data_IF_090757541374
#
_entry.id   IF_090757541374
#
_cell.length_a   1.000
_cell.length_b   1.000
_cell.length_c   1.000
_cell.angle_alpha   90.00
_cell.angle_beta   90.00
_cell.angle_gamma   90.00
#
_symmetry.space_group_name_H-M   'P 1'
#
loop_
_entity.id
_entity.type
_entity.pdbx_description
1 polymer ?
#
# COMPACT_ATOMS: atom_id res chain seq x y z
N UNK A 1 14.74 3.20 9.29
CA UNK A 1 14.43 4.05 10.57
C UNK A 1 12.99 3.50 10.87
N UNK A 2 13.01 3.31 12.06
CA UNK A 2 11.72 2.31 13.29
C UNK A 2 11.44 3.30 14.11
N UNK A 3 10.23 4.18 13.90
CA UNK A 3 9.71 4.94 14.62
C UNK A 3 7.91 4.43 15.93
N UNK A 4 8.03 3.20 14.89
CA UNK A 4 6.37 2.46 15.44
C UNK A 4 6.54 2.75 17.33
N UNK A 5 4.84 3.22 17.66
CA UNK A 5 4.65 3.13 18.56
C UNK A 5 5.60 4.29 19.62
N UNK A 6 6.09 4.87 19.31
CA UNK A 6 6.30 5.86 19.73
C UNK A 6 5.27 7.20 19.54
N UNK A 7 5.71 8.47 21.09
CA UNK A 7 4.73 9.50 21.03
C UNK A 7 4.94 10.93 20.67
N UNK A 8 5.77 10.29 19.45
CA UNK A 8 6.70 11.26 18.32
C UNK A 8 5.79 12.41 17.53
N UNK A 9 6.11 13.69 18.10
CA UNK A 9 5.59 14.91 18.12
C UNK A 9 5.99 14.87 16.64
N UNK A 10 4.86 15.57 15.90
CA UNK A 10 5.33 16.41 14.43
C UNK A 10 6.61 17.33 13.99
N UNK A 11 6.99 17.96 15.04
CA UNK A 11 8.00 18.96 15.34
C UNK A 11 9.34 18.17 15.27
N UNK A 12 9.42 16.95 16.15
CA UNK A 12 10.29 16.02 16.48
C UNK A 12 10.60 15.20 15.24
N UNK A 13 9.44 14.79 14.69
CA UNK A 13 9.41 14.02 12.80
C UNK A 13 9.96 15.21 12.34
N UNK A 14 9.63 16.16 11.92
CA UNK A 14 10.08 17.06 10.46
C UNK A 14 11.78 17.23 10.78
N UNK A 15 12.10 17.44 12.78
CA UNK A 15 13.44 17.89 12.54
C UNK A 15 14.36 16.66 11.92
N UNK A 16 14.26 15.37 12.23
CA UNK A 16 14.70 13.95 12.05
C UNK A 16 14.68 14.19 10.92
N UNK A 17 13.85 13.85 9.53
CA UNK A 17 13.58 13.91 8.06
C UNK A 17 14.26 14.85 7.36
N UNK A 18 14.27 16.62 8.41
CA UNK A 18 15.38 17.59 7.19
C UNK A 18 16.90 17.11 7.78
N UNK A 19 17.24 16.29 8.32
CA UNK A 19 18.47 15.77 8.96
C UNK A 19 19.32 14.31 8.01
N UNK A 20 18.30 13.73 7.96
CA UNK A 20 18.30 12.66 7.12
C UNK A 20 17.95 12.49 5.38
N UNK A 21 18.67 13.07 4.43
CA UNK A 21 18.29 12.92 3.42
C UNK A 21 18.25 11.74 2.63
N UNK A 22 18.78 10.56 3.05
CA UNK A 22 18.91 9.66 2.51
C UNK A 22 18.53 8.98 3.00
N UNK A 23 17.53 8.93 4.10
CA UNK A 23 16.56 8.29 4.45
C UNK A 23 15.32 7.22 3.63
N UNK A 24 15.54 5.91 3.39
CA UNK A 24 14.97 5.27 2.44
C UNK A 24 13.52 4.70 3.06
N UNK A 25 13.68 4.36 4.34
CA UNK A 25 12.62 2.96 5.09
C UNK A 25 12.34 3.90 6.10
N UNK A 26 11.12 4.40 6.32
CA UNK A 26 10.89 4.67 7.70
C UNK A 26 9.27 3.85 8.34
N UNK A 27 9.23 3.77 9.31
CA UNK A 27 7.96 3.20 10.15
C UNK A 27 7.61 3.91 11.19
N UNK A 28 6.56 4.55 11.05
CA UNK A 28 5.78 5.50 12.15
C UNK A 28 4.42 4.58 12.39
N UNK A 29 4.25 3.34 12.38
CA UNK A 29 3.09 2.70 12.86
C UNK A 29 2.78 2.80 14.46
N UNK A 30 1.41 2.61 14.35
CA UNK A 30 1.20 3.04 15.45
C UNK A 30 0.70 4.73 16.23
N UNK A 31 1.83 5.78 15.17
CA UNK A 31 2.01 7.13 15.75
C UNK A 31 0.39 8.00 15.38
N UNK A 32 0.06 8.66 15.54
CA UNK A 32 -1.02 9.84 15.32
C UNK A 32 -0.51 10.55 13.70
N UNK A 33 -1.44 10.85 12.95
CA UNK A 33 -1.51 11.59 12.17
C UNK A 33 -0.57 13.28 12.07
N UNK A 34 -0.80 13.64 13.51
CA UNK A 34 -0.49 14.48 14.05
C UNK A 34 0.78 14.65 13.41
N UNK A 35 1.56 13.41 13.83
CA UNK A 35 3.25 13.05 13.31
C UNK A 35 3.40 12.89 12.09
N UNK A 36 2.89 12.22 11.42
CA UNK A 36 3.05 11.55 10.03
C UNK A 36 2.98 12.86 8.54
N UNK A 37 2.06 13.62 9.35
CA UNK A 37 1.70 15.08 8.23
C UNK A 37 3.10 15.55 8.22
N UNK A 38 3.99 15.37 9.10
CA UNK A 38 5.41 16.10 9.10
C UNK A 38 5.97 15.87 7.48
N UNK A 39 5.56 14.59 6.84
CA UNK A 39 5.74 14.12 5.48
C UNK A 39 5.48 14.82 4.40
N UNK A 40 4.42 15.53 4.85
CA UNK A 40 3.81 16.50 3.61
C UNK A 40 4.21 17.50 2.91
N UNK A 41 5.80 17.62 3.79
CA UNK A 41 6.34 18.42 3.76
C UNK A 41 7.26 18.62 2.25
N UNK A 42 7.50 19.77 1.89
CA UNK A 42 9.06 19.98 0.48
C UNK A 42 10.40 19.20 1.16
N UNK A 43 11.04 18.76 2.53
CA UNK A 43 11.59 18.47 2.89
C UNK A 43 11.93 16.74 3.33
N UNK A 44 10.23 16.17 3.14
CA UNK A 44 10.30 14.53 3.49
C UNK A 44 11.45 14.33 2.07
N UNK A 45 12.00 13.21 2.73
CA UNK A 45 12.92 12.18 1.48
C UNK A 45 12.60 11.66 1.08
N UNK A 46 13.13 10.88 0.11
CA UNK A 46 12.29 9.92 -1.06
C UNK A 46 12.51 9.00 -0.46
N UNK A 47 11.68 7.81 0.28
CA UNK A 47 11.45 7.23 0.72
C UNK A 47 11.14 5.75 -0.38
N UNK A 48 11.13 4.53 -0.25
CA UNK A 48 11.27 3.57 -0.95
C UNK A 48 10.37 2.65 0.04
N UNK A 49 10.11 2.53 1.44
CA UNK A 49 9.37 1.74 2.37
C UNK A 49 9.23 2.73 3.27
N UNK A 50 7.78 3.20 3.25
CA UNK A 50 6.69 3.32 4.09
C UNK A 50 5.79 2.92 5.47
N UNK A 51 6.03 2.73 6.56
CA UNK A 51 4.87 1.90 7.19
C UNK A 51 4.09 3.02 8.29
N UNK A 52 2.67 3.11 8.01
CA UNK A 52 2.02 3.67 8.63
C UNK A 52 0.74 3.05 9.00
N UNK A 53 1.45 1.80 9.26
CA UNK A 53 -0.19 0.67 9.91
C UNK A 53 -0.45 1.59 11.00
N UNK A 54 -1.73 1.32 11.83
CA UNK A 54 -2.32 1.34 12.92
C UNK A 54 -2.54 3.02 13.29
N UNK A 55 -2.20 3.82 12.27
CA UNK A 55 -1.91 5.06 12.70
C UNK A 55 -3.19 5.72 12.66
N UNK A 56 -3.37 6.56 14.13
CA UNK A 56 -4.46 7.21 14.70
C UNK A 56 -5.05 8.14 13.59
N UNK A 57 -6.60 8.55 13.24
CA UNK A 57 -6.59 9.69 12.15
C UNK A 57 -6.38 9.56 11.19
N UNK A 58 -5.60 8.51 10.39
CA UNK A 58 -4.98 8.47 8.85
C UNK A 58 -6.15 7.85 7.77
N UNK A 59 -7.41 8.69 7.88
CA UNK A 59 -8.17 8.61 6.74
C UNK A 59 -8.31 8.89 5.44
N UNK A 60 -9.24 9.30 3.83
CA UNK A 60 -8.89 9.54 3.08
C UNK A 60 -8.48 10.85 2.91
N UNK A 61 -9.30 11.23 3.74
CA UNK A 61 -8.67 12.96 3.60
C UNK A 61 -7.29 13.08 3.66
N UNK A 62 -6.92 12.64 4.80
CA UNK A 62 -5.55 12.76 5.23
C UNK A 62 -4.31 12.00 4.30
N UNK A 63 -5.15 10.76 3.94
CA UNK A 63 -4.16 10.06 2.70
C UNK A 63 -4.03 10.58 1.32
N UNK A 64 -5.18 11.65 0.63
CA UNK A 64 -4.51 12.79 -0.16
C UNK A 64 -4.00 13.97 0.53
N UNK A 65 -4.00 14.37 1.76
CA UNK A 65 -2.52 15.53 1.84
C UNK A 65 -1.50 14.63 2.19
N UNK A 66 -1.36 13.50 2.11
CA UNK A 66 -0.17 12.73 2.35
C UNK A 66 0.99 12.49 0.77
N UNK A 67 -0.34 12.33 0.11
CA UNK A 67 0.40 12.42 -1.49
C UNK A 67 0.21 13.20 -2.01
N UNK A 68 -0.06 13.90 -1.83
CA UNK A 68 -0.44 15.39 -2.69
C UNK A 68 0.91 15.89 -2.62
N UNK A 69 0.85 16.95 -4.07
CA UNK A 69 2.76 17.14 -3.92
C UNK A 69 2.01 18.74 -3.12
N UNK A 70 3.56 18.65 -2.32
CA UNK A 70 3.75 19.71 -1.39
C UNK A 70 3.37 21.41 -2.27
N UNK A 71 2.37 22.00 -1.51
CA UNK A 71 2.23 23.19 -1.86
C UNK A 71 3.18 24.29 -1.78
N UNK A 72 4.65 23.49 -1.20
CA UNK A 72 5.62 25.19 -0.94
C UNK A 72 5.72 25.32 -2.16
N UNK A 73 5.54 26.88 -2.65
CA UNK A 73 6.00 27.46 -3.67
C UNK A 73 7.05 28.50 -3.54
N UNK A 74 8.00 28.03 -3.62
CA UNK A 74 9.63 28.41 -3.85
C UNK A 74 9.93 28.47 -4.93
N UNK A 75 10.38 29.99 -5.86
CA UNK A 75 10.56 30.36 -6.99
C UNK A 75 11.54 29.71 -7.07
N UNK A 76 11.38 28.51 -8.33
CA UNK A 76 12.63 27.90 -8.69
C UNK A 76 12.22 25.89 -8.25
N UNK A 77 11.34 25.55 -7.89
CA UNK A 77 11.10 24.12 -7.45
C UNK A 77 10.37 24.25 -9.00
N UNK A 78 10.90 23.19 -9.58
CA UNK A 78 9.61 22.39 -10.51
C UNK A 78 9.35 21.43 -10.48
N UNK A 79 9.49 20.52 -9.52
CA UNK A 79 8.63 19.62 -9.41
C UNK A 79 7.80 19.31 -8.56
N UNK A 80 6.32 19.29 -8.82
CA UNK A 80 5.14 19.55 -8.54
C UNK A 80 4.64 17.86 -8.40
N UNK A 81 5.67 17.00 -8.10
CA UNK A 81 5.76 15.81 -7.80
C UNK A 81 5.01 15.07 -6.55
N UNK A 82 4.41 14.11 -5.70
CA UNK A 82 4.21 13.73 -4.61
C UNK A 82 6.12 13.17 -3.75
N UNK A 83 6.16 13.15 -2.58
CA UNK A 83 7.05 13.06 -2.52
C UNK A 83 7.34 11.60 -1.87
N UNK A 84 6.23 10.93 -2.32
CA UNK A 84 6.35 9.56 -2.41
C UNK A 84 5.89 8.60 -3.15
N UNK A 85 6.60 8.88 -4.24
CA UNK A 85 6.84 8.65 -5.77
C UNK A 85 7.63 7.46 -5.72
N UNK A 86 8.56 7.56 -5.01
CA UNK A 86 9.35 6.61 -5.09
C UNK A 86 9.41 5.15 -3.90
N UNK A 87 8.23 5.32 -3.46
CA UNK A 87 7.61 4.27 -2.44
C UNK A 87 7.08 2.90 -3.52
N UNK A 88 8.06 2.03 -3.01
CA UNK A 88 7.79 0.74 -3.69
C UNK A 88 7.06 -0.52 -2.34
N UNK A 89 7.38 -0.21 -1.18
CA UNK A 89 6.69 -1.15 -0.05
C UNK A 89 5.81 -0.02 0.86
N UNK A 90 4.50 -0.21 0.86
CA UNK A 90 3.48 0.20 1.76
C UNK A 90 2.79 0.04 2.44
N UNK A 91 2.78 0.34 4.03
CA UNK A 91 1.95 -0.66 4.89
C UNK A 91 0.63 0.35 5.35
N UNK A 92 0.11 -0.02 5.03
CA UNK A 92 -1.79 1.30 5.52
C UNK A 92 -2.37 0.10 6.49
N UNK A 93 -1.84 -1.32 7.18
CA UNK A 93 -2.64 -1.86 7.75
C UNK A 93 -3.47 -1.19 8.96
N UNK A 94 -4.86 -1.71 9.32
CA UNK A 94 -5.79 -1.14 10.40
C UNK A 94 -6.44 0.58 10.38
N UNK A 95 -6.40 0.86 9.07
CA UNK A 95 -6.52 2.02 8.63
C UNK A 95 -8.34 2.06 8.32
N UNK A 96 -8.93 3.32 8.28
CA UNK A 96 -10.10 3.58 8.12
C UNK A 96 -9.80 4.19 6.38
N UNK A 97 -9.62 3.66 5.67
CA UNK A 97 -9.59 4.11 4.51
C UNK A 97 -10.06 3.39 2.95
N UNK A 98 -11.00 3.69 2.13
CA UNK A 98 -11.61 3.41 0.89
C UNK A 98 -11.13 3.36 -0.49
N UNK A 99 -11.69 2.86 -1.15
CA UNK A 99 -11.01 2.69 -2.61
C UNK A 99 -10.72 4.18 -3.18
N UNK A 100 -11.20 5.14 -2.63
CA UNK A 100 -10.38 6.62 -3.04
C UNK A 100 -9.35 7.07 -2.85
N UNK A 101 -8.59 6.16 -1.30
CA UNK A 101 -7.37 6.15 -1.35
C UNK A 101 -6.09 5.33 -2.29
N UNK A 102 -7.15 4.24 -2.48
CA UNK A 102 -6.12 3.38 -3.81
C UNK A 102 -5.82 4.11 -5.03
N UNK A 103 -6.94 4.65 -5.62
CA UNK A 103 -7.02 5.20 -6.63
C UNK A 103 -5.48 6.99 -6.33
N UNK A 104 -5.66 7.49 -5.27
CA UNK A 104 -4.41 8.36 -5.28
C UNK A 104 -2.98 7.74 -5.28
N UNK A 105 -3.05 6.13 -4.45
CA UNK A 105 -2.27 5.59 -4.47
C UNK A 105 -1.05 5.14 -5.87
N UNK A 106 -1.91 4.78 -6.72
CA UNK A 106 -1.77 4.09 -8.08
C UNK A 106 -1.61 5.33 -8.85
N UNK A 107 -1.98 6.64 -8.80
CA UNK A 107 -1.44 7.77 -9.36
C UNK A 107 -0.18 8.38 -8.73
N UNK A 108 0.01 8.31 -7.59
CA UNK A 108 1.08 9.58 -6.62
C UNK A 108 2.67 7.85 -6.93
N UNK A 109 1.99 6.64 -6.50
CA UNK A 109 3.25 5.53 -6.10
C UNK A 109 3.17 5.05 -7.38
N UNK A 110 4.28 5.17 -8.65
CA UNK A 110 4.11 4.52 -9.45
C UNK A 110 4.76 3.29 -10.04
N UNK A 111 6.08 3.14 -9.21
CA UNK A 111 6.71 2.20 -8.72
C UNK A 111 6.09 1.47 -7.35
N UNK A 112 5.15 1.29 -6.84
CA UNK A 112 4.42 0.58 -5.62
C UNK A 112 4.33 -1.55 -6.11
N UNK A 113 5.24 -2.13 -5.58
CA UNK A 113 5.57 -3.22 -5.13
C UNK A 113 4.95 -4.18 -3.92
N UNK A 114 4.71 -3.57 -3.10
CA UNK A 114 4.05 -4.18 -2.24
C UNK A 114 3.61 -3.74 -1.59
N UNK A 115 2.10 -4.29 -0.67
CA UNK A 115 0.97 -3.38 -0.24
C UNK A 115 0.38 -4.04 0.85
N UNK A 116 0.78 -3.58 2.05
CA UNK A 116 -0.16 -4.45 3.59
C UNK A 116 -1.25 -3.35 3.72
N UNK A 117 -2.57 -3.67 3.14
CA UNK A 117 -3.77 -3.03 3.30
C UNK A 117 -4.50 -4.11 4.32
N UNK A 118 -4.33 -4.77 5.18
CA UNK A 118 -4.59 -6.02 6.41
C UNK A 118 -5.54 -5.54 7.25
N UNK A 119 -6.71 -5.60 7.54
CA UNK A 119 -7.35 -4.87 8.89
C UNK A 119 -8.04 -3.77 8.38
N UNK A 120 -7.91 -3.13 6.60
CA UNK A 120 -8.87 -2.03 6.19
C UNK A 120 -10.55 -2.80 5.46
N UNK A 121 -11.04 -2.38 6.79
CA UNK A 121 -12.62 -3.12 6.32
C UNK A 121 -12.68 -2.59 5.29
N UNK A 122 -13.06 -1.38 4.91
CA UNK A 122 -13.52 -0.50 4.09
C UNK A 122 -13.02 -0.84 2.48
N UNK A 123 -12.03 -1.62 2.53
CA UNK A 123 -11.53 -2.49 1.73
C UNK A 123 -12.12 -3.40 0.66
N UNK A 124 -12.65 -3.27 -0.58
CA UNK A 124 -13.86 -4.53 -1.47
C UNK A 124 -13.11 -4.84 -2.63
N UNK A 125 -13.73 -5.45 -3.61
CA UNK A 125 -12.95 -6.25 -4.57
C UNK A 125 -13.14 -4.86 -5.90
N UNK A 126 -13.50 -3.59 -5.46
CA UNK A 126 -13.35 -2.99 -6.07
C UNK A 126 -12.21 -2.18 -6.08
N UNK A 127 -10.95 -2.02 -4.94
CA UNK A 127 -9.72 -1.36 -4.71
C UNK A 127 -9.19 -2.19 -5.93
N UNK A 128 -9.17 -3.53 -5.25
CA UNK A 128 -8.14 -4.67 -6.42
C UNK A 128 -8.24 -4.28 -7.69
N UNK A 129 -9.17 -4.39 -8.01
CA UNK A 129 -9.84 -4.06 -9.49
C UNK A 129 -8.91 -2.46 -10.11
N UNK A 130 -9.25 -1.36 -9.34
CA UNK A 130 -8.12 -0.48 -9.30
C UNK A 130 -6.83 -0.51 -9.12
N UNK A 131 -6.30 -1.27 -8.80
CA UNK A 131 -4.83 -1.74 -8.40
C UNK A 131 -4.44 -2.57 -10.01
N UNK A 132 -5.37 -3.12 -10.38
CA UNK A 132 -5.00 -3.87 -11.53
C UNK A 132 -5.65 -3.80 -12.24
N UNK A 133 -6.60 -2.39 -12.58
CA UNK A 133 -6.71 -2.08 -13.74
C UNK A 133 -5.98 -1.75 -15.32
N UNK A 134 -5.95 -1.94 -16.38
CA UNK A 134 -5.27 -1.49 -17.37
C UNK A 134 -5.09 -0.21 -17.75
N UNK A 135 -3.53 -0.01 -17.76
CA UNK A 135 -3.02 1.27 -17.79
C UNK A 135 -2.74 1.81 -16.65
N UNK A 136 -2.53 1.21 -14.84
CA UNK A 136 -2.09 1.40 -14.19
C UNK A 136 -0.96 1.43 -13.84
N UNK A 137 0.05 1.68 -12.93
CA UNK A 137 1.57 1.18 -13.02
C UNK A 137 1.64 -0.25 -12.35
N UNK A 138 0.78 -0.15 -10.92
CA UNK A 138 1.08 -1.20 -10.23
C UNK A 138 0.12 -2.50 -10.75
N UNK A 139 -0.50 -2.59 -12.17
CA UNK A 139 -0.96 -3.83 -12.31
C UNK A 139 0.15 -4.34 -12.86
N UNK A 140 1.54 -3.88 -13.13
CA UNK A 140 2.53 -4.81 -13.98
C UNK A 140 4.03 -4.74 -12.90
N UNK A 141 3.57 -3.11 -11.67
CA UNK A 141 4.98 -3.80 -10.53
C UNK A 141 4.39 -4.44 -9.57
N UNK A 142 3.03 -4.54 -9.01
CA UNK A 142 2.39 -5.21 -7.98
C UNK A 142 3.44 -6.85 -7.71
N UNK A 143 3.66 -6.87 -6.83
CA UNK A 143 4.21 -8.80 -6.61
C UNK A 143 3.92 -8.88 -5.59
N UNK A 144 3.50 -8.28 -3.98
CA UNK A 144 3.40 -8.91 -2.68
C UNK A 144 1.79 -8.20 -2.58
N UNK A 145 0.43 -8.50 -1.89
CA UNK A 145 -0.68 -7.82 -1.79
C UNK A 145 -0.38 -8.58 -0.67
N UNK A 146 -1.23 -8.15 1.03
CA UNK A 146 -1.56 -8.09 2.05
C UNK A 146 -2.92 -7.65 1.99
N UNK A 147 -4.31 -8.60 1.96
CA UNK A 147 -5.61 -8.40 2.25
C UNK A 147 -6.23 -8.66 3.67
N UNK A 148 -5.28 -9.30 4.07
CA UNK A 148 -5.71 -10.52 5.30
C UNK A 148 -6.79 -9.58 6.13
N UNK A 149 -7.44 -10.40 7.20
CA UNK A 149 -9.06 -9.64 7.75
C UNK A 149 -9.79 -8.64 7.04
N UNK A 150 -9.59 -8.29 5.79
CA UNK A 150 -10.65 -7.93 5.02
C UNK A 150 -11.50 -8.18 4.68
N UNK A 151 -12.79 -8.08 5.55
CA UNK A 151 -13.95 -8.69 5.66
C UNK A 151 -15.10 -8.55 4.06
N UNK A 152 -14.30 -7.63 3.43
CA UNK A 152 -15.71 -7.21 2.42
C UNK A 152 -14.75 -7.55 1.34
N UNK A 153 -13.64 -8.49 0.97
CA UNK A 153 -13.07 -9.07 -0.36
C UNK A 153 -13.43 -10.25 -0.30
N UNK A 154 -13.75 -10.51 -1.88
CA UNK A 154 -14.34 -12.03 -2.22
C UNK A 154 -13.73 -12.40 -3.10
N UNK A 155 -14.33 -13.97 -3.12
CA UNK A 155 -13.56 -14.46 -4.29
C UNK A 155 -13.57 -13.60 -5.62
N UNK A 156 -14.16 -12.45 -5.89
CA UNK A 156 -14.29 -12.01 -6.95
C UNK A 156 -12.82 -11.02 -7.25
N UNK A 157 -12.20 -10.78 -6.02
CA UNK A 157 -10.70 -10.28 -6.12
C UNK A 157 -9.90 -11.12 -6.43
N UNK A 158 -9.67 -12.17 -6.33
CA UNK A 158 -9.26 -13.08 -7.08
C UNK A 158 -9.22 -13.25 -8.90
N UNK A 159 -10.37 -12.92 -9.71
CA UNK A 159 -10.49 -12.72 -10.79
C UNK A 159 -9.55 -11.51 -11.15
N UNK A 160 -9.30 -10.60 -10.63
CA UNK A 160 -8.46 -9.59 -11.09
C UNK A 160 -6.87 -9.28 -11.00
N UNK A 161 -6.59 -10.36 -9.85
CA UNK A 161 -5.14 -10.80 -9.82
C UNK A 161 -4.54 -10.97 -10.86
N UNK A 162 -5.48 -12.09 -11.50
CA UNK A 162 -4.93 -12.54 -13.18
C UNK A 162 -4.40 -11.61 -14.03
N UNK A 163 -4.97 -10.67 -13.81
CA UNK A 163 -4.37 -9.10 -14.69
C UNK A 163 -3.08 -8.50 -14.26
N UNK A 164 -2.28 -9.38 -13.00
CA UNK A 164 -0.96 -8.69 -12.92
C UNK A 164 -0.41 -10.14 -13.12
N UNK A 165 1.32 -9.45 -14.16
CA UNK A 165 2.04 -10.46 -14.59
C UNK A 165 2.96 -10.86 -13.42
N UNK A 166 3.72 -9.62 -12.47
CA UNK A 166 4.02 -9.89 -11.29
C UNK A 166 4.00 -10.45 -10.04
N UNK A 167 2.53 -10.96 -9.93
CA UNK A 167 1.65 -10.66 -9.12
C UNK A 167 2.59 -12.11 -8.11
N UNK A 168 3.12 -12.23 -6.77
CA UNK A 168 4.29 -13.32 -6.42
C UNK A 168 3.17 -13.47 -5.11
N UNK A 169 2.68 -12.58 -4.54
CA UNK A 169 2.02 -13.00 -3.12
C UNK A 169 0.96 -12.54 -2.91
N UNK A 170 -0.42 -13.35 -2.82
CA UNK A 170 -1.61 -12.63 -2.14
C UNK A 170 -2.15 -13.25 -1.01
N UNK A 171 -2.08 -12.60 -0.17
CA UNK A 171 -2.28 -12.50 1.26
C UNK A 171 -4.03 -12.72 1.63
N UNK A 172 -4.56 -13.85 1.68
CA UNK A 172 -6.21 -13.59 2.13
C UNK A 172 -6.93 -13.94 3.27
N UNK A 173 -5.84 -14.22 3.81
CA UNK A 173 -6.21 -15.15 5.33
C UNK A 173 -7.41 -14.72 6.17
N UNK A 174 -7.88 -15.22 6.55
CA UNK A 174 -9.01 -14.29 7.87
C UNK A 174 -10.20 -13.43 6.75
N UNK A 175 -9.77 -13.31 5.63
CA UNK A 175 -10.98 -13.13 4.44
C UNK A 175 -12.62 -13.84 4.72
N UNK A 176 -13.33 -13.31 5.30
CA UNK A 176 -14.58 -14.46 6.04
C UNK A 176 -15.56 -14.86 4.80
N UNK A 177 -15.16 -14.09 3.64
CA UNK A 177 -16.27 -13.60 2.07
C UNK A 177 -15.09 -14.64 0.98
N UNK A 178 -13.69 -14.79 1.04
CA UNK A 178 -13.08 -15.77 0.01
C UNK A 178 -13.39 -17.22 1.06
N UNK A 179 -13.29 -18.21 -0.45
CA UNK A 179 -13.56 -19.30 -0.09
C UNK A 179 -12.11 -19.91 -0.45
N UNK A 180 -12.05 -21.24 0.37
CA UNK A 180 -10.48 -22.15 -0.40
C UNK A 180 -10.75 -22.54 -1.53
N UNK A 181 -12.04 -22.81 -1.89
CA UNK A 181 -12.11 -22.65 -3.39
C UNK A 181 -12.36 -22.26 -4.93
N UNK A 182 -12.59 -20.81 -3.80
CA UNK A 182 -12.29 -19.68 -5.04
C UNK A 182 -10.60 -19.12 -5.19
N UNK A 183 -9.85 -19.87 -3.83
CA UNK A 183 -8.76 -19.68 -3.98
C UNK A 183 -7.76 -20.91 -4.93
N UNK A 184 -8.46 -22.44 -4.93
CA UNK A 184 -8.11 -24.13 -5.27
C UNK A 184 -8.48 -23.41 -7.25
N UNK A 185 -9.56 -22.39 -7.40
CA UNK A 185 -9.53 -22.28 -8.49
C UNK A 185 -8.74 -21.30 -9.54
N UNK A 186 -8.48 -20.20 -8.71
CA UNK A 186 -7.60 -19.26 -9.25
C UNK A 186 -6.26 -20.08 -9.44
N UNK A 187 -5.29 -21.21 -8.55
CA UNK A 187 -4.34 -21.56 -8.88
C UNK A 187 -4.54 -22.49 -10.49
N UNK A 188 -5.95 -23.57 -10.66
CA UNK A 188 -6.08 -24.05 -11.99
C UNK A 188 -6.18 -23.38 -12.89
N UNK A 189 -6.78 -21.74 -12.59
CA UNK A 189 -6.96 -21.07 -13.83
C UNK A 189 -5.68 -20.37 -14.11
N UNK A 190 -4.78 -20.12 -13.64
CA UNK A 190 -3.58 -19.19 -13.39
C UNK A 190 -2.40 -20.45 -13.61
N UNK A 191 -2.69 -21.66 -13.73
CA UNK A 191 -1.47 -22.89 -13.89
C UNK A 191 -1.02 -22.74 -15.14
N UNK A 192 -1.74 -22.36 -16.21
CA UNK A 192 -1.04 -22.40 -17.62
C UNK A 192 0.05 -21.24 -17.94
N UNK A 193 0.15 -20.29 -17.12
CA UNK A 193 1.30 -18.87 -17.30
C UNK A 193 1.88 -18.95 -16.12
N UNK A 194 1.45 -19.14 -14.64
CA UNK A 194 1.92 -19.28 -13.65
C UNK A 194 1.71 -20.24 -12.53
N UNK A 195 2.57 -20.93 -12.11
CA UNK A 195 2.49 -21.76 -10.84
C UNK A 195 2.26 -21.25 -9.51
N UNK A 196 0.81 -21.43 -8.97
CA UNK A 196 1.00 -20.54 -7.37
C UNK A 196 0.23 -22.35 -6.83
N UNK A 197 1.08 -21.78 -5.77
CA UNK A 197 0.45 -22.52 -4.21
C UNK A 197 -0.18 -22.38 -3.49
N UNK A 198 -1.40 -22.77 -2.75
CA UNK A 198 -1.94 -22.60 -1.13
C UNK A 198 -0.76 -23.19 -0.47
N UNK A 199 -0.31 -21.88 0.08
CA UNK A 199 0.67 -22.53 1.74
C UNK A 199 -0.33 -22.80 3.11
N UNK A 200 -0.89 -21.39 3.81
CA UNK A 200 -1.30 -21.59 5.08
C UNK A 200 -3.03 -20.99 4.97
N UNK A 201 -4.08 -21.78 5.22
CA UNK A 201 -5.15 -20.76 4.62
C UNK A 201 -5.44 -20.66 3.46
N UNK A 202 -5.62 -19.00 3.10
CA UNK A 202 -5.75 -18.46 1.96
C UNK A 202 -4.14 -17.26 1.75
N UNK A 203 -3.42 -17.95 1.52
CA UNK A 203 -2.19 -17.71 1.47
C UNK A 203 -1.95 -18.26 0.05
N UNK A 204 -1.60 -17.45 -0.94
CA UNK A 204 -1.19 -17.77 -2.01
C UNK A 204 0.17 -17.40 -2.75
N UNK A 205 1.20 -18.14 -3.12
CA UNK A 205 2.27 -17.96 -3.47
C UNK A 205 2.67 -18.24 -4.88
N UNK A 206 3.25 -17.44 -5.50
CA UNK A 206 4.05 -17.86 -6.82
C UNK A 206 5.21 -18.90 -6.60
N UNK A 207 5.47 -20.26 -7.52
CA UNK A 207 6.72 -20.97 -7.61
C UNK A 207 7.79 -20.19 -8.25
N UNK A 208 9.00 -20.31 -7.14
CA UNK A 208 9.97 -19.80 -8.06
C UNK A 208 10.63 -20.83 -8.72
N UNK A 209 10.76 -20.81 -10.33
CA UNK A 209 10.96 -21.86 -11.05
C UNK A 209 12.71 -21.30 -11.24
#
# INVERSE_FOLDING_TARGET
MDLSWTNISKKQLSWLINRLPGLRVLSLAGCSWAAVSALCTSSCPLLRTLDVQWVEGLKDNQMKDLVSPPADNRPGQLDCRSKLRNVEALSLAGLDITDASLRLIIKHMPLISQLDLSYCNHITDQSVNILTAAGTPSRDSLTHINLSVCNRVTDQSLSFFKRCGNIAHIDLRYCKQVTPEGCEQFIAEMSISVQFRLREDKLLSKLLS
#
